data_IF_651002855146
#
_entry.id   IF_651002855146
#
_cell.length_a   1.000
_cell.length_b   1.000
_cell.length_c   1.000
_cell.angle_alpha   90.00
_cell.angle_beta   90.00
_cell.angle_gamma   90.00
#
_symmetry.space_group_name_H-M   'P 1'
#
loop_
_entity.id
_entity.type
_entity.pdbx_description
1 polymer ?
#
# COMPACT_ATOMS: atom_id res chain seq x y z
N UNK A 1 0.25 0.02 -12.37
CA UNK A 1 0.41 -0.94 -11.67
C UNK A 1 0.48 -1.94 -12.86
N UNK A 2 1.07 -3.47 -13.11
CA UNK A 2 1.23 -4.32 -13.86
C UNK A 2 -0.10 -5.47 -13.30
N UNK A 3 -0.56 -5.53 -12.12
CA UNK A 3 -1.81 -6.47 -11.66
C UNK A 3 -2.31 -5.42 -10.23
N UNK A 4 -3.26 -5.68 -9.99
CA UNK A 4 -4.07 -5.25 -8.55
C UNK A 4 -5.32 -5.96 -8.90
N UNK A 5 -5.74 -6.24 -7.28
CA UNK A 5 -7.08 -6.17 -6.77
C UNK A 5 -7.22 -6.83 -5.10
N UNK A 6 -8.28 -7.39 -5.39
CA UNK A 6 -8.83 -7.75 -3.49
C UNK A 6 -8.98 -9.32 -3.65
N UNK A 7 -8.23 -9.68 -2.68
CA UNK A 7 -8.29 -11.26 -2.74
C UNK A 7 -8.41 -11.67 -1.33
N UNK A 8 -8.67 -12.79 -1.09
CA UNK A 8 -8.75 -12.95 0.74
C UNK A 8 -7.07 -13.45 1.45
N UNK A 9 -7.16 -13.78 2.37
CA UNK A 9 -5.89 -13.36 3.40
C UNK A 9 -5.24 -14.76 3.01
N UNK A 10 -5.53 -15.43 2.78
CA UNK A 10 -5.47 -17.16 2.58
C UNK A 10 -4.49 -17.09 0.96
N UNK A 11 -5.64 -16.86 -0.02
CA UNK A 11 -5.34 -16.49 -1.26
C UNK A 11 -4.04 -15.85 -1.71
N UNK A 12 -3.66 -14.71 -0.76
CA UNK A 12 -2.84 -13.96 -0.68
C UNK A 12 -1.50 -14.56 -0.07
N UNK A 13 -1.76 -15.05 0.85
CA UNK A 13 -0.47 -15.68 1.86
C UNK A 13 -0.21 -16.83 0.87
N UNK A 14 -0.69 -17.43 -0.29
CA UNK A 14 -0.64 -18.44 -1.07
C UNK A 14 0.26 -18.21 -1.99
N UNK A 15 0.09 -16.65 -2.71
CA UNK A 15 0.78 -16.07 -3.49
C UNK A 15 1.76 -15.54 -3.08
N UNK A 16 2.13 -15.10 -2.17
CA UNK A 16 3.34 -14.38 -1.55
C UNK A 16 4.45 -15.40 -0.69
N UNK A 17 4.02 -16.54 -0.94
CA UNK A 17 5.28 -17.88 -0.51
C UNK A 17 6.05 -18.26 -1.92
N UNK A 18 5.42 -17.51 -3.11
CA UNK A 18 6.04 -18.03 -4.50
C UNK A 18 6.75 -16.50 -5.24
N UNK A 19 6.82 -15.51 -3.88
CA UNK A 19 7.16 -14.20 -5.14
C UNK A 19 8.30 -14.38 -5.22
N UNK A 20 9.50 -14.89 -5.12
CA UNK A 20 10.83 -15.29 -5.71
C UNK A 20 10.48 -15.57 -6.98
N UNK A 21 9.85 -16.97 -7.06
CA UNK A 21 9.55 -17.52 -8.93
C UNK A 21 8.89 -16.38 -9.74
N UNK A 22 7.84 -15.42 -8.75
CA UNK A 22 7.51 -13.90 -9.75
C UNK A 22 8.40 -12.63 -10.14
N UNK A 23 9.68 -13.21 -9.42
CA UNK A 23 10.69 -11.85 -9.94
C UNK A 23 10.56 -10.96 -8.77
N UNK A 24 9.74 -11.13 -8.08
CA UNK A 24 9.47 -9.80 -7.11
C UNK A 24 10.75 -9.37 -6.14
N UNK A 25 11.60 -8.07 -6.54
CA UNK A 25 12.51 -7.78 -5.39
C UNK A 25 12.09 -7.29 -4.15
N UNK A 26 11.44 -6.81 -3.72
CA UNK A 26 11.03 -6.03 -2.30
C UNK A 26 9.68 -5.88 -2.66
N UNK A 27 9.00 -5.84 -1.39
CA UNK A 27 7.25 -5.34 -0.84
C UNK A 27 7.30 -4.71 -0.11
N UNK A 28 6.36 -3.98 0.38
CA UNK A 28 5.28 -2.81 0.91
C UNK A 28 3.90 -3.43 1.95
N UNK A 29 3.95 -3.21 3.28
CA UNK A 29 2.70 -3.66 3.58
C UNK A 29 2.00 -2.71 4.53
N UNK A 30 0.85 -2.20 4.58
CA UNK A 30 0.84 -1.29 5.44
C UNK A 30 0.27 -1.66 6.79
N UNK A 31 1.04 -0.85 7.68
CA UNK A 31 0.91 -1.24 8.96
C UNK A 31 0.21 -0.56 9.80
N UNK A 32 -1.07 -1.03 10.92
CA UNK A 32 -2.08 -0.65 12.11
C UNK A 32 -1.13 0.56 13.21
N UNK A 33 -1.86 1.17 13.28
CA UNK A 33 -0.81 2.34 14.69
C UNK A 33 -2.16 2.17 15.70
N UNK A 34 -1.35 1.98 16.65
CA UNK A 34 -2.31 2.20 18.03
C UNK A 34 -1.85 3.77 18.26
N UNK A 35 -2.74 4.81 18.09
CA UNK A 35 -2.64 6.42 18.67
C UNK A 35 -3.41 6.16 20.06
N UNK A 36 -3.03 5.64 21.00
CA UNK A 36 -3.51 5.41 22.12
C UNK A 36 -4.67 5.06 22.47
N UNK A 37 -5.35 4.49 21.76
CA UNK A 37 -6.92 3.82 21.69
C UNK A 37 -7.10 2.66 21.71
N UNK A 38 -8.17 2.22 22.50
CA UNK A 38 -8.76 0.84 22.83
C UNK A 38 -8.81 0.07 21.29
N UNK A 39 -7.80 -0.88 21.36
CA UNK A 39 -8.28 -1.62 20.15
C UNK A 39 -8.74 -2.75 20.09
N UNK A 40 -9.97 -2.88 19.00
CA UNK A 40 -10.65 -4.26 18.81
C UNK A 40 -9.88 -5.18 18.43
N UNK A 41 -10.82 -6.52 18.56
CA UNK A 41 -10.23 -7.92 18.38
C UNK A 41 -10.05 -8.13 16.34
N UNK A 42 -10.54 -6.76 16.21
CA UNK A 42 -10.66 -6.95 14.43
C UNK A 42 -8.59 -6.29 14.30
N UNK A 43 -8.16 -5.47 15.22
CA UNK A 43 -6.97 -4.87 14.66
C UNK A 43 -6.40 -5.94 15.16
N UNK A 44 -6.37 -6.97 15.79
CA UNK A 44 -5.35 -8.19 16.37
C UNK A 44 -5.58 -9.13 15.06
N UNK A 45 -6.19 -9.63 14.74
CA UNK A 45 -6.29 -10.36 13.41
C UNK A 45 -5.61 -9.79 12.37
N UNK A 46 -5.94 -8.83 12.03
CA UNK A 46 -5.33 -7.92 11.05
C UNK A 46 -3.95 -8.10 10.91
N UNK A 47 -2.98 -7.88 12.63
CA UNK A 47 -1.38 -7.63 12.88
C UNK A 47 -1.18 -9.04 13.12
N UNK A 48 -2.04 -9.82 13.01
CA UNK A 48 -1.85 -11.41 13.01
C UNK A 48 -1.94 -11.71 11.78
N UNK A 49 -2.12 -11.61 10.34
CA UNK A 49 -2.22 -11.64 9.01
C UNK A 49 -0.79 -10.70 8.78
N UNK A 50 -0.91 -9.44 8.95
CA UNK A 50 0.58 -8.55 8.78
C UNK A 50 1.39 -9.51 8.86
N UNK A 51 1.72 -10.20 10.02
CA UNK A 51 2.69 -10.97 10.53
C UNK A 51 2.87 -12.29 9.51
N UNK A 52 1.81 -12.80 9.38
CA UNK A 52 1.97 -13.98 8.35
C UNK A 52 2.63 -13.51 6.69
N UNK A 53 2.21 -12.14 6.14
CA UNK A 53 2.52 -11.67 4.86
C UNK A 53 3.86 -11.19 4.98
N UNK A 54 4.66 -10.45 6.30
CA UNK A 54 5.73 -10.34 6.52
C UNK A 54 6.45 -11.62 6.71
N UNK A 55 6.42 -12.64 6.92
CA UNK A 55 7.12 -13.99 7.73
C UNK A 55 7.15 -14.77 6.15
N UNK A 56 6.30 -14.48 5.17
CA UNK A 56 6.12 -15.24 3.77
C UNK A 56 7.12 -14.60 3.29
N UNK A 57 6.95 -13.31 2.60
CA UNK A 57 7.82 -12.59 1.83
C UNK A 57 9.37 -12.75 2.72
N UNK A 58 9.26 -12.87 3.79
CA UNK A 58 10.93 -12.41 4.41
C UNK A 58 11.82 -13.81 4.13
N UNK A 59 11.14 -14.70 3.84
CA UNK A 59 11.73 -16.19 3.68
C UNK A 59 11.89 -16.00 2.06
N UNK A 60 11.30 -15.60 1.34
CA UNK A 60 11.44 -15.60 -0.27
C UNK A 60 11.94 -14.35 -1.19
N UNK A 61 12.46 -13.34 -0.09
CA UNK A 61 13.45 -12.07 -0.68
C UNK A 61 14.15 -11.79 0.16
N UNK A 62 15.05 -11.83 -0.92
CA UNK A 62 16.49 -10.79 -0.23
C UNK A 62 16.45 -10.00 0.70
N UNK A 63 15.40 -8.92 0.41
CA UNK A 63 15.20 -7.70 1.53
C UNK A 63 13.88 -7.78 2.06
N UNK A 64 13.71 -7.89 3.19
CA UNK A 64 12.86 -7.58 4.43
C UNK A 64 11.38 -6.40 3.60
N UNK A 65 10.30 -7.40 3.64
CA UNK A 65 9.07 -6.69 3.65
C UNK A 65 9.17 -5.13 4.53
N UNK A 66 8.59 -3.88 3.97
CA UNK A 66 8.68 -2.40 4.73
C UNK A 66 7.64 -2.16 5.40
N UNK A 67 7.40 -2.43 6.34
CA UNK A 67 6.10 -1.66 7.10
C UNK A 67 6.27 -0.41 7.36
N UNK A 68 4.82 0.35 6.58
CA UNK A 68 4.36 1.45 6.08
C UNK A 68 3.02 2.03 6.47
N UNK A 69 3.25 2.86 7.83
CA UNK A 69 1.89 3.21 8.46
C UNK A 69 0.92 4.71 7.72
N UNK A 70 0.11 4.51 8.14
CA UNK A 70 -0.48 5.45 7.52
C UNK A 70 -0.45 6.51 7.56
N UNK A 71 0.35 7.41 8.03
CA UNK A 71 0.83 9.04 8.69
C UNK A 71 1.99 9.09 7.54
N UNK A 72 2.96 7.78 7.20
CA UNK A 72 3.87 8.25 6.63
C UNK A 72 3.30 8.52 4.75
N UNK A 73 2.01 7.46 4.49
CA UNK A 73 1.59 7.62 3.57
C UNK A 73 0.83 9.28 3.12
N UNK A 74 0.68 9.56 4.02
CA UNK A 74 -0.61 11.03 4.29
C UNK A 74 0.99 12.47 4.36
N UNK A 75 1.97 12.30 4.73
CA UNK A 75 3.15 12.82 4.73
C UNK A 75 3.87 13.35 3.67
N UNK A 76 4.14 11.90 2.64
CA UNK A 76 4.71 11.52 1.92
C UNK A 76 4.10 12.38 0.72
N UNK A 77 3.04 11.68 0.34
CA UNK A 77 1.91 12.38 -0.98
C UNK A 77 1.19 13.20 -0.81
N UNK A 78 0.89 13.94 0.66
CA UNK A 78 0.33 15.24 0.81
C UNK A 78 1.03 15.97 1.30
N UNK A 79 1.93 16.00 1.71
CA UNK A 79 2.82 16.61 3.02
C UNK A 79 1.88 17.29 4.19
N UNK A 80 0.94 16.41 4.34
CA UNK A 80 0.05 16.49 5.60
C UNK A 80 0.10 15.24 6.41
N UNK A 81 0.08 15.40 7.52
CA UNK A 81 -0.03 14.28 8.85
C UNK A 81 -1.65 14.08 8.78
N UNK A 82 -2.42 15.10 8.39
CA UNK A 82 -3.46 15.52 8.95
C UNK A 82 -4.85 14.68 7.34
N UNK A 83 -4.03 14.42 6.28
CA UNK A 83 -4.84 13.92 5.19
C UNK A 83 -6.16 13.27 5.18
N UNK A 84 -6.73 12.90 4.75
CA UNK A 84 -7.56 12.00 4.61
C UNK A 84 -7.69 11.02 3.00
N UNK A 85 -8.25 10.16 3.18
CA UNK A 85 -8.36 9.02 1.92
C UNK A 85 -8.46 10.27 0.60
N UNK A 86 -9.57 10.94 0.44
CA UNK A 86 -10.17 11.66 0.18
C UNK A 86 -8.95 12.76 -0.90
N UNK A 87 -8.01 12.66 -0.09
CA UNK A 87 -6.96 13.92 -0.03
C UNK A 87 -5.65 13.18 -1.22
N UNK A 88 -6.00 12.31 -0.55
CA UNK A 88 -4.93 11.39 -1.16
C UNK A 88 -4.91 11.01 -2.46
N UNK A 89 -6.25 10.55 -2.14
CA UNK A 89 -7.08 10.14 -3.80
C UNK A 89 -6.58 11.21 -4.90
N UNK A 90 -7.10 12.39 -4.43
CA UNK A 90 -6.66 13.37 -5.22
C UNK A 90 -5.52 13.54 -5.64
N UNK A 91 -4.37 14.11 -4.77
CA UNK A 91 -2.98 14.04 -5.00
C UNK A 91 -2.35 13.09 -5.79
N UNK A 92 -2.69 11.84 -6.05
CA UNK A 92 -2.10 10.78 -6.44
C UNK A 92 -2.91 10.88 -8.06
N UNK A 93 -4.17 11.48 -8.66
CA UNK A 93 -4.97 11.86 -9.70
C UNK A 93 -4.40 12.96 -10.57
N UNK A 94 -4.06 13.94 -9.28
CA UNK A 94 -3.25 15.57 -10.25
C UNK A 94 -1.91 14.79 -10.61
N UNK A 95 -1.38 13.76 -10.00
CA UNK A 95 0.17 13.53 -10.39
C UNK A 95 0.29 12.18 -11.43
N UNK A 96 -0.60 11.27 -11.81
CA UNK A 96 -0.88 10.52 -12.97
C UNK A 96 -1.86 10.28 -13.53
N UNK A 97 -2.85 11.32 -13.10
CA UNK A 97 -4.36 11.16 -14.57
C UNK A 97 -3.76 11.45 -15.96
N UNK A 98 -3.76 11.46 -16.64
CA UNK A 98 -3.63 11.95 -18.15
C UNK A 98 -5.04 12.75 -18.72
N UNK A 99 -6.48 12.05 -18.70
CA UNK A 99 -6.86 12.92 -19.59
C UNK A 99 -8.28 13.33 -18.41
N UNK A 100 -8.40 12.05 -17.50
CA UNK A 100 -9.61 12.09 -16.44
C UNK A 100 -9.37 12.83 -15.23
N UNK A 101 -9.07 13.79 -15.39
CA UNK A 101 -8.70 14.83 -14.06
C UNK A 101 -9.25 15.08 -13.02
N UNK A 102 -10.34 14.54 -13.45
CA UNK A 102 -11.57 14.37 -12.41
C UNK A 102 -11.53 13.03 -11.12
N UNK A 103 -11.36 12.17 -11.82
CA UNK A 103 -11.62 10.55 -11.21
C UNK A 103 -10.50 10.11 -11.25
N UNK A 104 -9.40 9.98 -11.97
CA UNK A 104 -8.22 9.56 -12.65
C UNK A 104 -8.45 8.25 -13.64
N UNK A 105 -10.29 7.95 -13.95
CA UNK A 105 -10.13 6.47 -13.74
C UNK A 105 -10.53 6.45 -15.74
N UNK A 106 -10.89 7.38 -16.01
CA UNK A 106 -11.19 7.80 -18.03
C UNK A 106 -12.45 6.44 -18.07
N UNK A 107 -13.24 6.32 -19.24
CA UNK A 107 -13.67 5.30 -19.23
C UNK A 107 -13.45 3.80 -20.06
N UNK A 108 -14.41 2.92 -19.73
CA UNK A 108 -14.00 1.52 -20.43
C UNK A 108 -13.24 1.66 -22.34
N UNK A 109 -13.84 2.84 -22.65
CA UNK A 109 -13.48 2.52 -23.78
C UNK A 109 -11.46 3.97 -24.31
N UNK A 110 -11.36 4.74 -23.47
CA UNK A 110 -10.94 5.24 -23.24
C UNK A 110 -10.14 5.41 -21.50
N UNK A 111 -9.32 4.81 -21.01
CA UNK A 111 -9.42 4.24 -19.46
C UNK A 111 -8.17 5.03 -19.41
N UNK A 112 -7.81 5.79 -18.50
CA UNK A 112 -7.07 6.43 -17.86
C UNK A 112 -5.90 5.78 -16.72
N UNK A 113 -5.47 6.10 -15.95
CA UNK A 113 -4.21 5.51 -15.11
C UNK A 113 -5.20 5.07 -14.09
N UNK A 114 -5.65 5.30 -13.75
CA UNK A 114 -6.41 4.41 -12.18
C UNK A 114 -7.49 3.67 -12.72
N UNK A 115 -7.86 3.42 -13.48
CA UNK A 115 -9.05 2.59 -14.91
C UNK A 115 -9.11 0.92 -13.58
N UNK A 116 -10.32 0.90 -13.63
CA UNK A 116 -10.74 -0.28 -12.32
C UNK A 116 -10.37 0.15 -10.90
N UNK A 117 -9.51 1.15 -10.39
CA UNK A 117 -9.42 1.29 -9.14
C UNK A 117 -10.39 1.60 -8.31
N UNK A 118 -10.48 0.86 -7.05
CA UNK A 118 -11.64 0.66 -5.93
C UNK A 118 -10.82 1.32 -4.54
N UNK A 119 -11.93 1.62 -3.50
CA UNK A 119 -11.40 1.53 -2.11
C UNK A 119 -10.35 1.04 -1.90
N UNK A 120 -9.82 -0.12 -1.49
CA UNK A 120 -8.73 -0.77 -1.19
C UNK A 120 -7.58 -0.81 -1.85
N UNK A 121 -7.70 -0.55 -3.37
CA UNK A 121 -6.27 -0.50 -4.19
C UNK A 121 -5.95 0.61 -4.17
N UNK A 122 -6.79 1.85 -4.04
CA UNK A 122 -6.31 3.05 -3.94
C UNK A 122 -5.14 3.83 -2.64
N UNK A 123 -5.49 2.54 -1.28
CA UNK A 123 -4.48 2.37 -0.45
C UNK A 123 -3.49 1.73 -0.86
N UNK A 124 -3.44 0.03 -1.02
CA UNK A 124 -2.64 -0.19 -1.54
C UNK A 124 -1.37 0.27 -2.68
N UNK A 125 -2.16 0.91 -3.56
CA UNK A 125 -1.05 1.93 -4.47
C UNK A 125 -0.64 3.07 -3.95
N UNK A 126 -1.07 3.43 -3.22
CA UNK A 126 -0.56 4.92 -2.00
C UNK A 126 0.78 4.32 -0.94
N UNK A 127 0.37 2.96 -0.36
CA UNK A 127 1.68 2.24 0.41
C UNK A 127 2.68 1.80 -0.77
N UNK A 128 2.59 1.48 -1.72
CA UNK A 128 3.72 1.29 -3.14
C UNK A 128 4.42 2.35 -3.30
N UNK A 129 3.20 3.08 -3.92
CA UNK A 129 4.41 4.50 -4.07
C UNK A 129 5.33 4.87 -3.18
N UNK A 130 4.56 5.23 -1.72
CA UNK A 130 5.33 5.71 -0.66
C UNK A 130 6.53 5.02 -0.46
N UNK A 131 6.73 3.54 -0.74
CA UNK A 131 7.90 2.71 -0.32
C UNK A 131 8.41 2.96 -1.77
N UNK A 132 8.30 2.58 -2.99
CA UNK A 132 9.05 2.99 -4.06
C UNK A 132 9.73 4.37 -3.82
N UNK A 133 9.25 5.42 -3.74
CA UNK A 133 9.92 6.74 -3.81
C UNK A 133 10.80 7.41 -1.95
N UNK A 134 10.41 6.55 -1.00
CA UNK A 134 11.15 6.65 -0.22
C UNK A 134 12.54 5.43 0.15
N UNK A 135 12.00 4.24 -1.14
CA UNK A 135 13.26 3.23 -1.02
C UNK A 135 14.80 4.18 -1.04
N UNK A 136 15.10 5.07 -1.77
CA UNK A 136 16.20 5.76 -1.57
C UNK A 136 16.69 6.36 -0.64
N UNK A 137 16.07 6.41 0.71
CA UNK A 137 16.17 7.64 1.70
C UNK A 137 16.22 6.58 2.81
N UNK A 138 17.25 6.00 3.46
CA UNK A 138 17.76 5.22 4.60
C UNK A 138 16.59 4.64 5.40
N UNK A 139 16.95 3.73 4.90
CA UNK A 139 16.29 1.88 6.40
C UNK A 139 15.72 2.73 7.64
N UNK A 140 15.54 3.87 8.15
CA UNK A 140 15.29 4.48 9.14
C UNK A 140 13.39 3.47 9.67
N UNK A 141 13.11 2.57 10.57
CA UNK A 141 11.86 2.23 10.65
C UNK A 141 11.38 3.34 11.44
N UNK A 142 10.30 4.32 10.96
CA UNK A 142 9.78 5.31 11.05
C UNK A 142 9.39 5.15 12.94
N UNK A 143 10.05 5.74 13.84
CA UNK A 143 9.12 5.51 15.19
C UNK A 143 8.53 5.96 15.51
N UNK A 144 7.40 6.25 14.54
CA UNK A 144 5.79 6.86 14.22
C UNK A 144 4.76 6.43 13.99
N UNK A 145 4.66 4.99 14.50
CA UNK A 145 4.07 3.83 14.06
C UNK A 145 3.70 3.29 15.67
#
# INVERSE_FOLDING_TARGET
>A
PLEFGKVDNEELRNKLVFANEQGWQWAAIEMVASYGMAVGREVFDTVLWIGRFYEALSIQMAQKPRLLCRIEEKRHICHDSRANDPAIRRALIDRFATHDLKNGKGTSKNPDFFYGFKADIWAAYAVGLTAIENHNNDYKISSDC
#
